data_IF_114128101147
#
_entry.id   IF_114128101147
#
_cell.length_a   1.000
_cell.length_b   1.000
_cell.length_c   1.000
_cell.angle_alpha   90.00
_cell.angle_beta   90.00
_cell.angle_gamma   90.00
#
_symmetry.space_group_name_H-M   'P 1'
#
loop_
_entity.id
_entity.type
_entity.pdbx_description
1 polymer ?
#
# COMPACT_ATOMS: atom_id res chain seq x y z
N UNK A 1 -14.60 -4.63 -0.39
CA UNK A 1 -13.30 -6.11 -1.47
C UNK A 1 -14.63 -6.58 -2.03
N UNK A 2 -15.86 -6.99 -1.55
CA UNK A 2 -16.57 -7.90 -1.80
C UNK A 2 -16.90 -7.95 -3.96
N UNK A 3 -17.03 -6.21 -3.99
CA UNK A 3 -17.66 -6.01 -5.42
C UNK A 3 -16.23 -6.82 -6.36
N UNK A 4 -15.13 -6.94 -5.91
CA UNK A 4 -14.16 -7.77 -6.91
C UNK A 4 -14.53 -9.17 -7.21
N UNK A 5 -14.60 -9.80 -5.58
CA UNK A 5 -14.85 -11.31 -5.31
C UNK A 5 -15.75 -11.31 -6.15
N UNK A 6 -16.96 -10.97 -5.96
CA UNK A 6 -18.53 -11.43 -7.09
C UNK A 6 -17.86 -11.69 -8.43
N UNK A 7 -17.09 -10.24 -8.90
CA UNK A 7 -16.95 -10.10 -10.30
C UNK A 7 -15.91 -11.24 -10.88
N UNK A 8 -14.61 -11.60 -9.80
CA UNK A 8 -14.07 -12.42 -9.91
C UNK A 8 -15.06 -14.05 -10.26
N UNK A 9 -16.13 -14.33 -9.23
CA UNK A 9 -16.80 -14.97 -9.25
C UNK A 9 -17.49 -15.42 -10.35
N UNK A 10 -18.24 -14.25 -11.15
CA UNK A 10 -19.28 -13.97 -12.03
C UNK A 10 -18.22 -14.47 -13.54
N UNK A 11 -17.05 -14.28 -13.44
CA UNK A 11 -16.28 -14.63 -14.61
C UNK A 11 -15.91 -12.92 -15.08
N UNK A 12 -16.44 -12.23 -14.81
CA UNK A 12 -16.29 -10.62 -15.60
C UNK A 12 -14.63 -10.24 -15.20
N UNK A 13 -13.85 -10.88 -15.58
CA UNK A 13 -12.56 -10.32 -15.46
C UNK A 13 -12.08 -8.63 -16.03
N UNK A 14 -13.20 -7.99 -16.95
CA UNK A 14 -12.70 -7.01 -17.38
C UNK A 14 -13.38 -6.26 -16.23
N UNK A 15 -14.33 -6.33 -15.22
CA UNK A 15 -15.15 -5.90 -14.18
C UNK A 15 -14.72 -5.84 -13.17
N UNK A 16 -13.18 -6.60 -13.04
CA UNK A 16 -12.82 -6.83 -11.64
C UNK A 16 -11.00 -6.47 -11.84
N UNK A 17 -10.58 -6.11 -13.36
CA UNK A 17 -9.67 -5.41 -13.37
C UNK A 17 -10.04 -3.61 -13.50
N UNK A 18 -11.42 -3.18 -13.43
CA UNK A 18 -11.42 -1.55 -13.68
C UNK A 18 -11.92 -1.78 -11.80
N UNK A 19 -12.45 -2.50 -11.21
CA UNK A 19 -12.34 -2.10 -9.82
C UNK A 19 -10.88 -2.10 -8.84
N UNK A 20 -10.13 -2.32 -9.05
CA UNK A 20 -8.43 -3.06 -9.27
C UNK A 20 -8.56 -1.68 -9.08
N UNK A 21 -8.47 -1.48 -10.49
CA UNK A 21 -8.03 0.66 -11.06
C UNK A 21 -8.86 1.54 -10.12
N UNK A 22 -9.93 1.30 -9.99
CA UNK A 22 -10.56 2.30 -8.96
C UNK A 22 -10.45 2.60 -7.60
N UNK A 23 -10.01 1.00 -7.14
CA UNK A 23 -9.18 1.17 -5.62
C UNK A 23 -7.92 1.61 -5.61
N UNK A 24 -7.15 1.35 -6.63
CA UNK A 24 -5.74 1.91 -6.59
C UNK A 24 -5.26 3.02 -6.20
N UNK A 25 -6.43 3.78 -7.14
CA UNK A 25 -6.37 5.62 -7.28
C UNK A 25 -7.42 6.31 -5.75
N UNK A 26 -8.38 5.22 -5.01
CA UNK A 26 -8.62 5.89 -4.25
C UNK A 26 -8.13 6.18 -2.72
N UNK A 27 -8.19 7.24 -2.79
CA UNK A 27 -7.36 8.12 -1.76
C UNK A 27 -7.56 7.02 -0.42
N UNK A 28 -8.93 6.77 0.05
CA UNK A 28 -9.36 5.90 1.21
C UNK A 28 -8.15 4.67 0.94
N UNK A 29 -7.79 4.16 -0.02
CA UNK A 29 -7.39 3.04 -0.27
C UNK A 29 -5.61 3.49 0.29
N UNK A 30 -5.17 4.96 -0.18
CA UNK A 30 -3.86 4.94 -0.45
C UNK A 30 -3.97 4.94 1.69
N UNK A 31 -4.91 6.00 2.09
CA UNK A 31 -4.69 6.07 3.46
C UNK A 31 -4.40 4.53 4.48
N UNK A 32 -5.58 3.76 4.10
CA UNK A 32 -5.23 2.48 4.68
C UNK A 32 -4.12 1.76 4.17
N UNK A 33 -3.21 1.82 3.58
CA UNK A 33 -2.12 1.15 2.97
C UNK A 33 -1.01 1.26 3.88
N UNK A 34 -1.17 3.05 3.78
CA UNK A 34 -0.04 3.78 4.83
C UNK A 34 -0.15 3.54 6.28
N UNK A 35 -1.63 3.59 7.12
CA UNK A 35 -2.29 2.74 8.40
C UNK A 35 -1.46 1.64 8.36
N UNK A 36 -2.24 0.87 7.77
CA UNK A 36 -1.41 -0.48 7.74
C UNK A 36 -0.10 -1.00 8.11
N UNK A 37 1.00 -0.19 7.10
CA UNK A 37 2.52 -0.19 7.53
C UNK A 37 2.96 0.41 8.79
N UNK A 38 2.07 1.14 8.87
CA UNK A 38 2.51 2.56 9.89
C UNK A 38 2.43 2.01 11.27
N UNK A 39 1.66 1.03 11.56
CA UNK A 39 1.13 0.58 12.74
C UNK A 39 1.24 -0.96 12.59
N UNK A 40 2.13 -1.69 11.89
CA UNK A 40 2.98 -3.06 12.36
C UNK A 40 3.70 -2.48 13.04
N UNK A 41 3.61 -4.23 13.58
CA UNK A 41 5.05 -4.59 14.27
C UNK A 41 6.47 -3.81 14.47
N UNK A 42 6.83 -4.20 12.86
CA UNK A 42 7.90 -3.69 12.59
C UNK A 42 8.22 -1.94 11.87
N UNK A 43 7.57 -1.49 12.39
CA UNK A 43 6.76 0.18 12.47
C UNK A 43 7.53 1.31 12.26
N UNK A 44 8.47 0.63 13.44
CA UNK A 44 9.54 1.28 14.23
C UNK A 44 11.24 0.93 13.47
N UNK A 45 10.98 -0.06 12.36
CA UNK A 45 12.59 -0.62 11.90
C UNK A 45 12.52 0.21 10.60
N UNK A 46 13.57 1.18 9.95
CA UNK A 46 13.62 1.92 8.88
C UNK A 46 13.84 0.41 7.74
N UNK A 47 13.67 0.52 6.37
CA UNK A 47 14.25 0.11 5.86
C UNK A 47 15.23 0.07 4.97
N UNK A 48 15.54 0.25 3.76
CA UNK A 48 16.93 0.05 2.98
C UNK A 48 16.76 1.77 2.84
N UNK A 49 15.66 2.18 2.79
CA UNK A 49 15.57 4.09 2.69
C UNK A 49 15.73 4.85 4.10
N UNK A 50 15.95 4.03 4.87
CA UNK A 50 16.20 4.43 5.85
C UNK A 50 14.95 5.45 6.50
N UNK A 51 13.84 5.39 6.23
CA UNK A 51 12.74 6.11 6.36
C UNK A 51 11.29 5.18 7.42
N UNK A 52 11.10 6.31 8.80
CA UNK A 52 10.61 5.40 9.36
C UNK A 52 9.00 6.38 9.69
N UNK A 53 7.64 6.29 9.94
CA UNK A 53 6.58 6.99 9.61
C UNK A 53 6.28 7.13 10.83
N UNK A 54 7.09 7.74 11.58
CA UNK A 54 5.96 7.95 13.67
C UNK A 54 5.76 9.42 13.75
N UNK A 55 5.34 10.15 12.57
CA UNK A 55 4.50 11.74 12.80
C UNK A 55 3.47 11.26 11.94
N UNK A 56 2.81 11.82 12.26
CA UNK A 56 1.55 12.52 11.28
C UNK A 56 1.36 12.81 10.12
N UNK A 57 2.59 14.20 9.95
CA UNK A 57 3.10 14.68 8.68
C UNK A 57 3.88 14.00 8.09
N UNK A 58 4.45 12.62 8.25
CA UNK A 58 5.21 11.99 7.33
C UNK A 58 4.50 11.29 6.96
N UNK A 59 3.07 10.57 7.46
CA UNK A 59 2.55 9.22 7.13
C UNK A 59 1.38 10.04 6.15
N UNK A 60 0.93 11.39 6.33
CA UNK A 60 0.53 12.14 4.92
C UNK A 60 1.06 12.34 3.95
N UNK A 61 2.35 12.85 4.33
CA UNK A 61 3.32 13.08 2.69
C UNK A 61 3.49 11.63 2.58
N UNK A 62 3.63 10.08 3.39
CA UNK A 62 3.77 9.19 2.58
C UNK A 62 2.34 8.71 1.59
N UNK A 63 1.27 9.19 2.23
CA UNK A 63 -0.17 8.69 1.46
C UNK A 63 0.02 9.67 0.04
N UNK A 64 0.25 11.41 -0.07
CA UNK A 64 0.46 11.74 -1.35
C UNK A 64 1.43 11.25 -1.97
N UNK A 65 2.74 11.01 -1.73
CA UNK A 65 3.84 10.38 -2.44
C UNK A 65 3.52 9.07 -2.97
N UNK A 66 2.55 8.15 -2.12
CA UNK A 66 1.97 6.81 -2.95
C UNK A 66 1.27 7.27 -4.03
N UNK A 67 1.78 6.70 -5.12
CA UNK A 67 1.67 6.51 -7.04
C UNK A 67 2.09 5.07 -7.70
N UNK A 68 0.91 4.65 -8.23
CA UNK A 68 1.04 3.71 -9.20
C UNK A 68 1.95 4.36 -10.23
N UNK A 69 2.37 5.08 -11.01
CA UNK A 69 2.73 5.62 -11.97
C UNK A 69 4.42 5.71 -11.84
N UNK A 70 5.41 4.98 -12.01
CA UNK A 70 7.07 4.75 -12.00
C UNK A 70 7.40 4.58 -10.57
N UNK A 71 6.74 3.68 -9.69
CA UNK A 71 7.19 2.87 -8.62
C UNK A 71 8.04 2.24 -8.82
N UNK A 72 9.44 2.49 -8.52
CA UNK A 72 10.54 1.12 -8.42
C UNK A 72 10.73 0.92 -7.03
N UNK A 73 10.44 -0.22 -6.78
CA UNK A 73 10.73 -1.40 -5.66
C UNK A 73 12.53 -1.09 -5.53
N UNK A 74 12.65 -0.34 -4.27
CA UNK A 74 14.09 -0.41 -3.38
C UNK A 74 14.22 -2.37 -3.02
N UNK A 75 15.35 -2.55 -3.13
CA UNK A 75 15.81 -3.97 -2.66
C UNK A 75 15.44 -4.42 -0.59
N UNK A 76 15.33 -5.43 -0.52
CA UNK A 76 14.65 -5.92 1.15
C UNK A 76 15.81 -5.48 1.26
N UNK A 77 15.85 -5.62 2.74
CA UNK A 77 17.25 -4.98 3.59
C UNK A 77 16.98 -5.86 4.38
N UNK A 78 18.01 -7.30 4.63
CA UNK A 78 18.14 -8.19 5.07
C UNK A 78 18.50 -8.23 6.55
N UNK A 79 17.60 -8.82 7.36
CA UNK A 79 17.83 -8.68 9.03
C UNK A 79 17.51 -10.21 9.45
N UNK A 80 18.80 -10.82 10.65
CA UNK A 80 18.43 -11.78 11.07
C UNK A 80 17.78 -11.46 12.40
N UNK A 81 16.54 -12.49 13.04
CA UNK A 81 15.52 -11.98 13.65
C UNK A 81 15.92 -13.25 14.41
N UNK A 82 16.64 -13.22 15.74
CA UNK A 82 17.24 -13.93 16.45
C UNK A 82 15.80 -14.86 17.46
#
# INVERSE_FOLDING_TARGET
>A
QMRIAKATRDGKHGKAKALQWILTHSRSAKLLAVKRVSQNKGSKTPGIDGVVWNTDTRRMKAVNQLSRKAYQAKPLKRIYIP
#
